data_IF_751811179496
#
_entry.id   IF_751811179496
#
_cell.length_a   1.000
_cell.length_b   1.000
_cell.length_c   1.000
_cell.angle_alpha   90.00
_cell.angle_beta   90.00
_cell.angle_gamma   90.00
#
_symmetry.space_group_name_H-M   'P 1'
#
loop_
_entity.id
_entity.type
_entity.pdbx_description
1 polymer ?
#
# COMPACT_ATOMS: atom_id res chain seq x y z
N UNK A 1 -28.70 70.55 -49.42
CA UNK A 1 -30.13 70.70 -48.72
C UNK A 1 -30.72 69.50 -49.85
N UNK A 2 -32.10 69.00 -49.21
CA UNK A 2 -32.47 67.88 -49.94
C UNK A 2 -32.47 66.69 -49.89
N UNK A 3 -32.48 65.77 -49.47
CA UNK A 3 -33.62 64.50 -49.58
C UNK A 3 -33.60 63.24 -50.75
N UNK A 4 -32.93 62.45 -50.41
CA UNK A 4 -32.87 61.01 -50.88
C UNK A 4 -33.69 60.32 -50.35
N UNK A 5 -35.19 59.71 -50.89
CA UNK A 5 -36.49 59.18 -50.23
C UNK A 5 -36.47 58.05 -50.94
N UNK A 6 -36.14 56.57 -50.15
CA UNK A 6 -36.94 55.16 -50.19
C UNK A 6 -36.76 54.86 -51.63
N UNK A 7 -36.34 53.39 -51.59
CA UNK A 7 -37.16 51.75 -51.22
C UNK A 7 -36.16 51.09 -50.88
N UNK A 8 -36.77 50.10 -50.64
CA UNK A 8 -36.81 48.86 -50.16
C UNK A 8 -35.63 47.59 -50.61
N UNK A 9 -35.49 46.51 -50.11
CA UNK A 9 -35.89 45.30 -49.66
C UNK A 9 -35.12 44.13 -48.33
N UNK A 10 -35.95 43.96 -47.62
CA UNK A 10 -36.02 42.91 -46.93
C UNK A 10 -34.56 41.73 -46.22
N UNK A 11 -35.56 41.07 -45.05
CA UNK A 11 -34.77 39.91 -44.45
C UNK A 11 -34.34 40.82 -42.92
N UNK A 12 -34.85 40.44 -41.55
CA UNK A 12 -35.21 39.62 -40.66
C UNK A 12 -33.92 38.61 -40.35
N UNK A 13 -34.04 39.37 -39.10
CA UNK A 13 -33.98 38.18 -37.90
C UNK A 13 -34.25 39.22 -36.44
N UNK A 14 -35.16 38.93 -35.84
CA UNK A 14 -35.34 39.43 -34.16
C UNK A 14 -34.46 37.97 -33.55
N UNK A 15 -34.20 38.50 -32.18
CA UNK A 15 -34.50 38.61 -31.11
C UNK A 15 -33.95 38.75 -29.81
N UNK A 16 -33.60 40.10 -29.26
CA UNK A 16 -33.27 40.17 -28.09
C UNK A 16 -33.60 39.72 -26.86
N UNK A 17 -33.35 39.22 -25.97
CA UNK A 17 -33.17 39.14 -24.26
C UNK A 17 -33.88 37.93 -23.68
N UNK A 18 -33.17 37.19 -23.16
CA UNK A 18 -32.98 37.22 -21.45
C UNK A 18 -32.27 36.42 -20.92
N UNK A 19 -31.17 37.33 -20.28
CA UNK A 19 -30.02 36.92 -18.89
C UNK A 19 -31.21 36.41 -18.16
N UNK A 20 -30.84 35.36 -17.57
CA UNK A 20 -30.81 35.45 -16.60
C UNK A 20 -30.84 33.52 -16.06
N UNK A 21 -29.06 33.31 -14.99
CA UNK A 21 -29.68 31.97 -14.22
C UNK A 21 -28.60 30.62 -15.13
N UNK A 22 -26.93 30.96 -15.10
CA UNK A 22 -26.15 29.88 -14.75
C UNK A 22 -25.14 29.95 -14.84
N UNK A 23 -24.99 30.27 -13.15
CA UNK A 23 -23.78 29.75 -12.52
C UNK A 23 -23.77 29.34 -10.65
N UNK A 24 -24.11 28.32 -10.93
CA UNK A 24 -24.37 27.21 -10.07
C UNK A 24 -23.66 26.15 -9.78
N UNK A 25 -23.01 25.53 -11.55
CA UNK A 25 -23.21 24.22 -11.98
C UNK A 25 -21.89 23.42 -11.32
N UNK A 26 -20.94 24.76 -11.22
CA UNK A 26 -19.12 24.35 -11.47
C UNK A 26 -18.36 24.37 -9.96
N UNK A 27 -19.29 24.86 -8.94
CA UNK A 27 -18.65 24.54 -7.64
C UNK A 27 -18.53 23.46 -6.82
N UNK A 28 -19.49 22.53 -7.19
CA UNK A 28 -19.21 21.64 -6.22
C UNK A 28 -18.10 20.69 -6.94
N UNK A 29 -17.83 20.15 -7.85
CA UNK A 29 -16.81 19.27 -8.76
C UNK A 29 -15.39 19.19 -8.03
N UNK A 30 -15.01 20.81 -8.18
CA UNK A 30 -13.69 21.54 -7.18
C UNK A 30 -13.44 21.16 -6.08
N UNK A 31 -14.74 21.70 -5.32
CA UNK A 31 -14.57 21.58 -3.52
C UNK A 31 -14.71 19.93 -3.05
N UNK A 32 -15.06 18.95 -3.69
CA UNK A 32 -15.01 17.60 -3.33
C UNK A 32 -13.04 17.23 -3.52
N UNK A 33 -12.33 17.29 -4.65
CA UNK A 33 -11.37 16.99 -4.81
C UNK A 33 -10.11 17.95 -4.28
N UNK A 34 -10.55 19.08 -3.88
CA UNK A 34 -10.00 20.12 -3.15
C UNK A 34 -9.81 19.01 -1.68
N UNK A 35 -10.61 19.12 -1.16
CA UNK A 35 -11.28 18.25 0.30
C UNK A 35 -10.41 16.99 0.59
N UNK A 36 -10.53 16.20 -0.86
CA UNK A 36 -9.67 14.97 -0.59
C UNK A 36 -8.16 14.98 -0.74
N UNK A 37 -7.88 16.08 -1.79
CA UNK A 37 -6.60 16.50 -1.32
C UNK A 37 -5.57 17.14 0.35
N UNK A 38 -6.64 17.92 0.38
CA UNK A 38 -6.53 18.75 2.05
C UNK A 38 -6.21 17.66 3.30
N UNK A 39 -7.12 16.54 2.80
CA UNK A 39 -7.58 14.97 3.88
C UNK A 39 -5.76 14.33 3.20
N UNK A 40 -5.32 14.45 2.50
CA UNK A 40 -3.88 13.66 2.27
C UNK A 40 -3.14 14.29 2.65
N UNK A 41 -2.75 15.70 2.01
CA UNK A 41 -1.53 16.72 2.46
C UNK A 41 -1.63 16.66 4.35
N UNK A 42 -2.82 16.77 5.19
CA UNK A 42 -2.68 16.48 6.00
C UNK A 42 -2.04 15.52 7.04
N UNK A 43 -2.83 13.82 6.45
CA UNK A 43 -2.76 12.98 6.81
C UNK A 43 -1.07 12.49 6.51
N UNK A 44 -0.35 12.71 5.46
CA UNK A 44 0.91 12.64 5.25
C UNK A 44 2.03 13.62 6.13
N UNK A 45 1.38 14.57 6.33
CA UNK A 45 2.15 15.70 7.47
C UNK A 45 2.36 14.94 8.41
N UNK A 46 1.05 14.10 9.30
CA UNK A 46 0.68 14.06 10.48
C UNK A 46 1.75 12.72 10.71
N UNK A 47 1.61 11.43 9.38
CA UNK A 47 2.03 10.23 9.29
C UNK A 47 4.04 10.57 9.52
N UNK A 48 4.48 11.61 8.55
CA UNK A 48 5.90 11.70 8.54
C UNK A 48 6.44 12.27 9.55
N UNK A 49 5.41 13.48 10.39
CA UNK A 49 5.88 13.73 11.83
C UNK A 49 5.74 12.85 12.63
N UNK A 50 5.17 11.79 13.13
CA UNK A 50 5.24 10.60 13.74
C UNK A 50 6.02 9.56 13.13
N UNK A 51 6.43 9.32 12.40
CA UNK A 51 8.02 8.47 11.97
C UNK A 51 8.57 9.01 12.16
N UNK A 52 8.81 10.34 12.00
CA UNK A 52 10.47 10.94 12.44
C UNK A 52 10.97 11.00 13.90
N UNK A 53 9.67 11.26 14.45
CA UNK A 53 9.65 11.38 16.01
C UNK A 53 10.25 9.68 16.64
N UNK A 54 9.34 8.82 16.07
CA UNK A 54 9.44 7.37 16.83
C UNK A 54 10.71 6.70 16.03
N UNK A 55 11.25 7.01 15.38
CA UNK A 55 12.60 6.52 14.66
C UNK A 55 13.61 7.22 15.73
N UNK A 56 13.30 8.43 16.49
CA UNK A 56 14.79 8.98 17.15
C UNK A 56 14.16 8.66 18.76
N UNK A 57 13.07 8.29 18.73
CA UNK A 57 12.75 7.59 20.21
C UNK A 57 13.11 6.27 19.87
N UNK A 58 13.38 5.40 19.41
CA UNK A 58 14.10 3.78 18.68
C UNK A 58 14.80 3.58 18.46
N UNK A 59 16.38 4.80 18.81
CA UNK A 59 17.52 4.41 17.70
C UNK A 59 17.42 3.45 16.75
N UNK A 60 16.47 3.85 15.99
CA UNK A 60 16.30 2.54 14.68
C UNK A 60 17.34 3.22 13.57
N UNK A 61 17.38 4.32 13.52
CA UNK A 61 18.34 5.36 12.64
C UNK A 61 19.54 4.41 12.24
N UNK A 62 20.23 4.37 11.66
CA UNK A 62 21.44 3.87 11.30
C UNK A 62 22.71 5.08 10.86
N UNK A 63 23.70 5.18 11.70
CA UNK A 63 24.72 6.73 10.65
C UNK A 63 25.30 5.89 9.50
N UNK A 64 24.92 7.03 8.45
CA UNK A 64 25.57 6.20 7.18
C UNK A 64 26.02 5.21 6.98
N UNK A 65 24.97 4.59 6.14
CA UNK A 65 25.43 3.35 6.31
C UNK A 65 24.63 2.43 4.84
N UNK A 66 25.27 1.67 4.05
CA UNK A 66 24.79 0.48 3.07
C UNK A 66 23.23 -0.11 3.29
N UNK A 67 22.68 0.43 2.63
CA UNK A 67 20.80 -0.17 2.72
C UNK A 67 20.89 -1.70 2.46
N UNK A 68 20.39 -2.74 3.72
CA UNK A 68 20.42 -4.14 3.72
C UNK A 68 19.99 -4.44 2.41
N UNK A 69 20.67 -5.41 2.17
CA UNK A 69 20.56 -6.61 0.53
C UNK A 69 18.75 -6.68 0.56
N UNK A 70 18.95 -6.92 2.30
CA UNK A 70 16.96 -7.43 2.19
C UNK A 70 16.27 -6.55 2.18
N UNK A 71 16.56 -5.32 2.68
CA UNK A 71 15.88 -4.02 2.17
C UNK A 71 15.58 -3.67 1.18
N UNK A 72 16.52 -3.97 0.41
CA UNK A 72 16.86 -3.34 -1.24
C UNK A 72 16.04 -4.51 -2.05
N UNK A 73 15.43 -6.12 -1.61
CA UNK A 73 14.65 -6.95 -2.59
C UNK A 73 13.62 -6.42 -1.78
N UNK A 74 12.90 -5.25 -1.14
CA UNK A 74 11.47 -5.36 -0.53
C UNK A 74 11.04 -4.39 -1.86
N UNK A 75 11.68 -3.04 -2.25
CA UNK A 75 12.01 -2.27 -2.81
C UNK A 75 11.29 -2.67 -4.37
N UNK A 76 10.16 -2.44 -4.98
CA UNK A 76 10.44 -2.32 -6.45
C UNK A 76 10.57 -1.38 -7.35
N UNK A 77 10.98 -1.25 -8.70
CA UNK A 77 11.28 -0.07 -9.10
C UNK A 77 10.85 -0.29 -10.92
N UNK A 78 10.06 1.06 -10.81
CA UNK A 78 9.73 1.72 -11.87
C UNK A 78 10.03 2.64 -12.54
N UNK A 79 11.11 2.81 -13.71
CA UNK A 79 11.63 3.78 -14.01
C UNK A 79 11.23 4.78 -14.33
N UNK A 80 10.17 4.45 -15.65
CA UNK A 80 9.66 5.71 -16.37
C UNK A 80 9.04 6.76 -15.91
N UNK A 81 8.26 6.34 -15.00
CA UNK A 81 7.79 7.75 -13.93
C UNK A 81 8.71 7.57 -12.48
N UNK A 82 9.66 7.18 -12.56
CA UNK A 82 10.47 7.55 -11.63
C UNK A 82 10.33 7.01 -10.15
N UNK A 83 9.62 5.97 -10.04
CA UNK A 83 8.52 5.30 -8.83
C UNK A 83 9.36 4.19 -8.48
N UNK A 84 9.87 4.10 -6.79
CA UNK A 84 9.42 2.75 -5.75
C UNK A 84 8.94 2.53 -4.93
N UNK A 85 8.47 1.55 -4.56
CA UNK A 85 7.34 1.22 -3.76
C UNK A 85 8.16 -0.06 -2.86
N UNK A 86 7.93 -0.03 -1.42
CA UNK A 86 8.12 -1.12 -0.38
C UNK A 86 7.28 -2.00 -0.76
N UNK A 87 7.86 -3.38 -0.79
CA UNK A 87 6.19 -4.19 -0.85
C UNK A 87 6.27 -5.16 0.07
N UNK A 88 4.93 -4.40 1.27
CA UNK A 88 4.91 -4.94 2.41
C UNK A 88 3.43 -6.06 2.31
N UNK A 89 4.12 -7.36 2.82
CA UNK A 89 2.80 -8.29 2.00
C UNK A 89 1.55 -7.94 2.92
N UNK A 90 0.61 -8.54 2.81
CA UNK A 90 -0.55 -8.10 2.98
C UNK A 90 -1.30 -6.82 3.75
N UNK A 91 -0.52 -5.62 2.83
CA UNK A 91 -0.83 -4.09 2.71
C UNK A 91 -1.65 -3.99 1.43
N UNK A 92 -1.70 -5.09 0.25
CA UNK A 92 -2.13 -4.49 -1.27
C UNK A 92 -1.12 -4.57 -2.12
N UNK A 93 0.02 -5.00 -1.98
CA UNK A 93 1.41 -5.19 -2.13
C UNK A 93 1.23 -6.02 -3.79
N UNK A 94 0.26 -7.31 -3.77
CA UNK A 94 0.36 -7.69 -5.23
C UNK A 94 -0.11 -6.16 -6.15
N UNK A 95 -1.17 -5.91 -5.55
CA UNK A 95 -1.76 -4.76 -6.63
C UNK A 95 -1.07 -3.90 -6.74
N UNK A 96 -0.03 -3.08 -6.11
CA UNK A 96 0.92 -2.29 -6.34
C UNK A 96 2.48 -2.68 -7.30
N UNK A 97 2.35 -3.95 -7.03
CA UNK A 97 3.23 -5.01 -8.64
C UNK A 97 2.16 -5.11 -9.53
N UNK A 98 1.04 -5.35 -9.93
CA UNK A 98 0.24 -5.06 -10.68
C UNK A 98 0.08 -3.68 -11.93
N UNK A 99 -0.11 -2.78 -10.89
CA UNK A 99 0.27 -1.33 -11.18
C UNK A 99 1.45 -1.08 -12.04
N UNK A 100 2.67 -1.41 -11.25
CA UNK A 100 3.83 -1.07 -12.08
C UNK A 100 4.51 -2.39 -13.46
N UNK A 101 3.40 -3.41 -13.35
CA UNK A 101 3.43 -4.04 -14.71
C UNK A 101 2.34 -3.48 -16.04
N UNK A 102 1.30 -2.96 -15.41
CA UNK A 102 0.36 -1.75 -16.10
C UNK A 102 1.01 -0.67 -16.76
N UNK A 103 2.12 -0.27 -15.70
CA UNK A 103 2.95 1.30 -15.92
C UNK A 103 4.16 0.98 -17.19
N UNK A 104 4.52 -0.43 -16.77
CA UNK A 104 5.92 -0.97 -17.51
C UNK A 104 5.16 -1.22 -19.38
N UNK A 105 4.01 -1.76 -19.65
CA UNK A 105 3.65 -2.59 -20.58
C UNK A 105 2.61 -1.31 -20.96
N UNK A 106 2.63 -0.05 -20.63
CA UNK A 106 1.66 0.53 -20.65
C UNK A 106 -0.31 0.10 -21.36
N UNK A 107 -0.52 -0.57 -20.45
CA UNK A 107 -1.96 -1.41 -20.12
C UNK A 107 -2.75 -0.25 -19.01
N UNK A 108 -4.19 -0.84 -19.82
CA UNK A 108 -5.46 -0.25 -18.69
C UNK A 108 -5.27 -1.11 -17.41
N UNK A 109 -5.91 -0.88 -16.68
CA UNK A 109 -6.57 -0.77 -15.27
C UNK A 109 -7.63 -2.58 -15.74
N UNK A 110 -8.22 -2.47 -16.46
CA UNK A 110 -9.02 -3.48 -17.04
C UNK A 110 -8.34 -5.30 -17.60
N UNK A 111 -6.79 -5.21 -17.53
CA UNK A 111 -5.92 -5.93 -18.36
C UNK A 111 -5.97 -6.44 -16.85
N UNK A 112 -6.45 -8.01 -16.53
CA UNK A 112 -6.12 -8.86 -15.82
C UNK A 112 -4.78 -10.00 -16.10
N UNK A 113 -3.82 -9.26 -14.89
CA UNK A 113 -3.06 -10.72 -14.45
C UNK A 113 -3.33 -11.83 -13.65
N UNK A 114 -3.03 -13.10 -14.10
CA UNK A 114 -2.79 -14.12 -13.02
C UNK A 114 -2.28 -13.83 -11.89
N UNK A 115 -2.62 -14.09 -10.66
CA UNK A 115 -1.92 -13.84 -9.35
C UNK A 115 -0.45 -14.47 -9.33
N UNK A 116 -0.20 -15.75 -9.48
CA UNK A 116 1.20 -16.05 -9.40
C UNK A 116 2.08 -15.54 -9.99
N UNK A 117 1.48 -15.01 -11.86
CA UNK A 117 2.44 -14.96 -12.68
C UNK A 117 3.20 -12.93 -12.40
N UNK A 118 2.49 -12.17 -11.75
CA UNK A 118 2.69 -11.40 -11.15
C UNK A 118 3.87 -11.65 -10.47
N UNK A 119 3.89 -12.14 -9.43
CA UNK A 119 5.26 -12.42 -8.63
C UNK A 119 6.12 -12.90 -8.93
N UNK A 120 6.31 -13.84 -10.36
CA UNK A 120 7.45 -14.06 -10.96
C UNK A 120 7.43 -13.49 -12.64
N UNK A 121 7.08 -12.05 -12.69
CA UNK A 121 7.13 -11.42 -13.88
C UNK A 121 8.48 -10.91 -13.91
N UNK A 122 9.45 -11.57 -14.83
CA UNK A 122 10.82 -10.46 -15.21
C UNK A 122 10.74 -9.00 -15.31
N UNK A 123 9.18 -8.77 -15.57
CA UNK A 123 8.77 -7.14 -15.82
C UNK A 123 9.42 -6.17 -14.30
N UNK A 124 9.21 -6.69 -12.94
CA UNK A 124 9.23 -6.56 -11.97
C UNK A 124 10.78 -6.75 -11.41
N UNK A 125 11.47 -5.34 -11.77
CA UNK A 125 12.94 -5.28 -10.92
C UNK A 125 12.78 -4.42 -9.76
N UNK A 126 13.52 -5.18 -8.82
CA UNK A 126 13.91 -5.27 -7.43
C UNK A 126 15.32 -3.88 -7.80
N UNK A 127 15.04 -3.53 -6.37
CA UNK A 127 16.36 -2.31 -6.08
C UNK A 127 17.24 -2.51 -6.08
N UNK A 128 17.62 -4.02 -5.33
CA UNK A 128 18.51 -5.26 -5.84
C UNK A 128 18.99 -5.43 -6.47
N UNK A 129 17.94 -5.25 -8.13
CA UNK A 129 18.80 -6.10 -9.34
C UNK A 129 19.24 -4.69 -10.08
N UNK A 130 20.03 -4.10 -9.09
CA UNK A 130 20.67 -2.78 -10.17
C UNK A 130 22.26 -2.26 -9.28
N UNK A 131 23.26 -2.13 -9.98
CA UNK A 131 24.05 -1.42 -9.64
C UNK A 131 24.19 -0.12 -8.14
N UNK A 132 25.15 -0.69 -7.01
CA UNK A 132 24.93 0.34 -6.05
C UNK A 132 24.90 1.88 -5.98
N UNK A 133 25.80 2.44 -7.30
CA UNK A 133 25.23 3.92 -7.20
C UNK A 133 24.19 4.35 -8.31
N UNK A 134 23.25 3.19 -9.06
CA UNK A 134 21.89 3.23 -9.44
C UNK A 134 21.09 3.50 -8.36
N UNK A 135 21.60 2.15 -7.46
CA UNK A 135 20.60 2.57 -6.37
C UNK A 135 20.43 3.52 -5.84
N UNK A 136 21.80 4.19 -5.35
CA UNK A 136 21.52 5.51 -4.47
C UNK A 136 21.05 6.56 -5.56
N UNK A 137 21.22 6.57 -6.97
CA UNK A 137 20.56 7.70 -7.57
C UNK A 137 18.97 6.96 -7.65
N UNK A 138 18.28 6.31 -7.60
CA UNK A 138 17.27 6.27 -7.43
C UNK A 138 16.23 6.44 -6.22
N UNK A 139 17.38 5.69 -5.32
CA UNK A 139 16.62 6.46 -3.86
C UNK A 139 16.77 7.58 -3.61
N UNK A 140 17.54 8.92 -4.07
CA UNK A 140 18.08 10.15 -4.00
C UNK A 140 16.59 10.64 -5.18
N UNK A 141 16.50 10.56 -6.11
CA UNK A 141 15.78 11.03 -7.19
C UNK A 141 14.41 10.62 -7.60
N UNK A 142 14.10 9.31 -7.09
CA UNK A 142 12.79 8.68 -7.83
C UNK A 142 11.77 9.00 -6.37
N UNK A 143 10.04 8.76 -6.60
CA UNK A 143 9.38 8.98 -5.62
C UNK A 143 9.32 7.83 -4.81
N UNK A 144 9.31 7.43 -3.55
CA UNK A 144 9.36 6.59 -2.88
C UNK A 144 8.06 5.97 -2.22
N UNK A 145 7.42 5.05 -2.01
CA UNK A 145 6.30 4.94 -1.44
C UNK A 145 6.33 3.51 -0.58
N UNK A 146 5.62 3.41 0.50
CA UNK A 146 5.26 2.90 1.48
C UNK A 146 3.89 2.15 1.59
N UNK A 147 3.32 1.13 2.23
CA UNK A 147 1.90 1.24 2.49
C UNK A 147 2.14 0.51 3.58
N UNK A 148 1.13 1.04 4.67
CA UNK A 148 1.34 0.47 5.70
C UNK A 148 -0.01 0.00 6.24
N UNK A 149 -0.06 -1.64 7.30
CA UNK A 149 -1.81 -1.50 7.68
C UNK A 149 -1.73 -1.92 9.07
N UNK A 150 -3.05 -2.07 10.17
CA UNK A 150 -2.67 -2.35 11.43
C UNK A 150 -1.94 -3.78 11.98
N UNK A 151 -0.98 -3.80 12.69
CA UNK A 151 0.23 -4.70 12.40
C UNK A 151 -0.87 -6.05 13.20
N UNK A 152 -1.95 -6.31 13.74
CA UNK A 152 -3.10 -7.29 14.06
C UNK A 152 -3.77 -7.78 12.63
N UNK A 153 -4.39 -6.63 11.74
CA UNK A 153 -5.00 -7.11 10.89
C UNK A 153 -4.02 -7.62 10.01
N UNK A 154 -2.93 -7.27 9.70
CA UNK A 154 -1.76 -7.80 9.06
C UNK A 154 -1.97 -9.39 9.49
N UNK A 155 -1.64 -9.59 10.10
CA UNK A 155 -1.16 -10.94 10.58
C UNK A 155 -2.01 -12.11 10.83
N UNK A 156 -3.51 -11.37 10.91
CA UNK A 156 -4.84 -12.53 10.79
C UNK A 156 -5.05 -12.26 9.32
N UNK A 157 -4.96 -11.50 8.01
CA UNK A 157 -4.74 -11.46 6.82
C UNK A 157 -3.58 -12.49 6.51
N UNK A 158 -2.36 -12.61 6.98
CA UNK A 158 -1.16 -13.66 7.02
C UNK A 158 -1.46 -15.11 7.07
N UNK A 159 -2.26 -14.95 8.20
CA UNK A 159 -2.42 -16.66 8.93
C UNK A 159 -3.84 -17.06 7.49
N UNK A 160 -4.65 -16.47 7.35
CA UNK A 160 -5.77 -16.43 6.64
C UNK A 160 -5.51 -17.00 5.21
N UNK A 161 -4.71 -16.16 4.63
CA UNK A 161 -3.71 -16.30 3.30
C UNK A 161 -2.69 -17.96 3.28
N UNK A 162 -2.18 -18.26 4.20
CA UNK A 162 -0.76 -19.22 4.23
C UNK A 162 -1.53 -20.37 4.59
N UNK A 163 -2.59 -20.09 5.74
CA UNK A 163 -2.92 -21.83 6.67
C UNK A 163 -4.18 -22.13 6.16
N UNK A 164 -5.50 -21.34 5.22
CA UNK A 164 -6.41 -21.63 5.19
C UNK A 164 -6.47 -22.12 3.35
N UNK A 165 -5.41 -21.56 3.15
CA UNK A 165 -5.44 -22.32 1.52
C UNK A 165 -4.05 -22.53 1.22
N UNK A 166 -3.06 -23.35 1.77
CA UNK A 166 -1.66 -23.67 1.99
C UNK A 166 -0.92 -24.34 0.68
N UNK A 167 -0.44 -23.23 0.20
CA UNK A 167 0.48 -23.97 -0.83
C UNK A 167 1.67 -24.83 -0.61
N UNK A 168 2.31 -25.86 -0.91
CA UNK A 168 3.22 -26.92 -0.28
C UNK A 168 4.41 -26.57 0.41
N UNK A 169 4.74 -25.31 0.56
CA UNK A 169 5.49 -24.35 0.80
C UNK A 169 5.02 -24.15 2.55
N UNK A 170 3.46 -23.67 3.27
CA UNK A 170 3.57 -23.23 3.55
C UNK A 170 2.56 -24.56 4.52
N UNK A 171 2.08 -25.81 3.57
CA UNK A 171 2.41 -27.35 4.52
C UNK A 171 3.32 -27.17 5.18
N UNK A 172 4.67 -27.43 4.74
CA UNK A 172 5.66 -27.75 5.24
C UNK A 172 5.88 -26.89 6.71
N UNK A 173 5.77 -25.37 6.35
CA UNK A 173 5.81 -24.80 7.65
C UNK A 173 4.52 -25.06 8.57
N UNK A 174 3.25 -25.41 7.85
CA UNK A 174 2.86 -25.67 9.07
C UNK A 174 2.87 -27.21 10.28
N UNK A 175 3.66 -27.74 9.42
CA UNK A 175 4.29 -29.62 9.61
C UNK A 175 5.49 -28.96 10.73
N UNK A 176 6.28 -27.61 10.76
CA UNK A 176 6.81 -27.33 11.64
C UNK A 176 6.15 -26.92 12.95
N UNK A 177 5.24 -26.09 12.93
CA UNK A 177 4.48 -25.37 13.55
C UNK A 177 3.93 -26.53 14.67
N UNK A 178 3.60 -27.51 14.21
CA UNK A 178 2.76 -28.48 14.73
C UNK A 178 4.11 -29.13 15.60
N UNK A 179 4.96 -29.32 14.64
CA UNK A 179 6.24 -30.31 16.06
C UNK A 179 6.40 -29.85 16.63
N UNK A 180 6.80 -28.36 17.01
CA UNK A 180 7.39 -27.47 17.68
C UNK A 180 6.22 -27.49 19.01
N UNK A 181 4.77 -26.68 18.11
CA UNK A 181 3.65 -26.15 19.51
C UNK A 181 2.75 -27.68 20.26
N UNK A 182 2.39 -28.39 19.15
CA UNK A 182 1.68 -29.55 19.78
C UNK A 182 2.37 -30.35 20.32
N UNK A 183 3.68 -30.69 19.78
CA UNK A 183 4.43 -32.01 19.92
C UNK A 183 4.31 -33.01 19.20
N UNK A 184 3.13 -33.38 18.99
CA UNK A 184 2.69 -34.62 18.14
C UNK A 184 1.97 -33.83 16.68
N UNK A 185 2.03 -34.52 15.48
CA UNK A 185 1.90 -34.58 14.25
C UNK A 185 0.23 -34.86 14.02
N UNK A 186 -0.85 -33.97 14.30
CA UNK A 186 -2.14 -34.56 14.18
C UNK A 186 -2.24 -33.86 12.74
N UNK A 187 -3.96 -34.32 11.81
CA UNK A 187 -4.02 -34.05 10.78
C UNK A 187 -4.70 -32.48 10.90
N UNK A 188 -4.88 -32.33 11.74
CA UNK A 188 -5.62 -30.80 12.10
C UNK A 188 -5.19 -29.49 11.22
N UNK A 189 -5.14 -28.76 10.94
CA UNK A 189 -4.97 -27.63 10.50
C UNK A 189 -4.36 -26.97 11.95
N UNK A 190 -3.17 -26.46 11.28
CA UNK A 190 -2.72 -25.09 12.19
C UNK A 190 -3.38 -23.50 12.65
N UNK A 191 -3.83 -23.73 14.04
CA UNK A 191 -4.39 -22.73 14.13
C UNK A 191 -3.97 -21.44 14.46
N UNK A 192 -4.67 -20.06 14.34
CA UNK A 192 -4.34 -19.07 15.01
C UNK A 192 -3.46 -18.94 15.88
N UNK A 193 -3.83 -19.57 17.07
CA UNK A 193 -2.81 -19.53 18.62
C UNK A 193 -1.77 -20.05 18.08
N UNK A 194 -2.22 -21.99 17.49
CA UNK A 194 -0.55 -22.20 17.81
C UNK A 194 0.41 -21.13 16.89
N UNK A 195 -0.23 -20.63 15.73
CA UNK A 195 0.77 -19.81 14.60
C UNK A 195 1.34 -18.51 15.21
N UNK A 196 0.66 -18.00 16.33
CA UNK A 196 1.31 -16.82 17.04
C UNK A 196 2.06 -17.16 18.50
N UNK A 197 2.01 -18.21 18.71
CA UNK A 197 2.52 -19.25 19.68
C UNK A 197 4.18 -19.43 19.00
N UNK A 198 4.07 -19.74 17.67
CA UNK A 198 5.23 -20.13 17.34
C UNK A 198 6.15 -18.83 16.70
N UNK A 199 5.21 -18.25 16.27
CA UNK A 199 6.22 -16.97 15.49
C UNK A 199 6.59 -15.92 17.13
N UNK A 200 6.49 -15.67 17.72
CA UNK A 200 6.23 -14.74 18.84
C UNK A 200 8.06 -15.37 19.80
N UNK A 201 8.09 -17.03 19.50
CA UNK A 201 9.67 -17.94 19.96
C UNK A 201 10.41 -17.70 19.16
N UNK A 202 10.01 -16.76 17.30
CA UNK A 202 10.82 -16.64 16.97
C UNK A 202 11.93 -15.17 16.73
N UNK A 203 13.08 -15.02 16.49
CA UNK A 203 13.99 -14.07 16.26
C UNK A 203 13.18 -13.21 15.17
N UNK A 204 12.91 -12.32 15.46
CA UNK A 204 12.02 -10.95 14.45
C UNK A 204 12.95 -11.09 12.89
N UNK A 205 14.04 -10.98 12.94
CA UNK A 205 14.90 -11.41 11.30
C UNK A 205 14.71 -12.52 10.81
N UNK A 206 14.48 -13.59 11.69
CA UNK A 206 14.33 -14.81 10.84
C UNK A 206 12.74 -14.83 10.02
N UNK A 207 11.45 -14.48 10.73
CA UNK A 207 10.71 -14.66 10.39
C UNK A 207 10.44 -14.31 9.13
N UNK A 208 9.23 -14.98 8.55
CA UNK A 208 8.88 -15.09 7.03
C UNK A 208 8.12 -13.50 6.52
N UNK A 209 8.76 -12.90 5.41
CA UNK A 209 8.35 -11.67 5.01
C UNK A 209 6.93 -11.49 5.36
N UNK A 210 5.40 -12.74 5.55
CA UNK A 210 4.34 -12.34 5.71
C UNK A 210 3.90 -11.93 6.81
N UNK A 211 4.69 -12.00 7.70
CA UNK A 211 4.04 -11.97 9.30
C UNK A 211 5.70 -11.05 10.04
N UNK A 212 6.67 -11.20 9.11
CA UNK A 212 7.81 -9.68 9.86
C UNK A 212 7.24 -8.55 9.73
N UNK A 213 7.70 -7.90 10.74
CA UNK A 213 7.42 -6.44 11.18
C UNK A 213 7.89 -5.65 10.21
N UNK A 214 6.75 -4.66 9.54
CA UNK A 214 7.03 -3.86 8.53
C UNK A 214 8.15 -3.07 8.44
N UNK A 215 8.33 -2.33 9.52
CA UNK A 215 9.48 -1.66 9.78
C UNK A 215 11.16 -2.73 9.14
N UNK A 216 11.39 -3.73 9.97
CA UNK A 216 12.08 -4.71 9.02
C UNK A 216 12.24 -4.46 7.57
N UNK A 217 11.15 -4.61 6.54
CA UNK A 217 10.76 -5.15 5.61
C UNK A 217 11.65 -3.98 4.84
N UNK A 218 11.14 -2.76 5.48
CA UNK A 218 11.29 -1.16 3.96
C UNK A 218 12.05 -0.61 4.95
N UNK A 219 13.15 -0.03 6.09
CA UNK A 219 13.84 0.00 6.58
C UNK A 219 13.53 1.90 6.98
N UNK A 220 11.61 2.40 7.33
CA UNK A 220 11.23 3.62 7.38
C UNK A 220 12.20 4.82 8.42
N UNK A 221 13.25 4.33 8.89
CA UNK A 221 13.92 4.87 9.48
C UNK A 221 15.23 5.66 9.02
N UNK A 222 15.43 4.84 7.95
CA UNK A 222 16.75 5.11 6.95
C UNK A 222 16.44 5.47 5.56
N UNK A 223 15.13 5.22 5.06
CA UNK A 223 14.48 5.52 3.65
C UNK A 223 13.37 6.30 3.82
N UNK A 224 14.10 7.80 3.19
CA UNK A 224 12.92 9.06 3.42
C UNK A 224 11.79 8.84 2.29
N UNK A 225 11.04 7.77 2.54
CA UNK A 225 9.52 7.86 2.12
C UNK A 225 8.80 8.96 1.74
N UNK A 226 8.62 9.51 0.61
CA UNK A 226 7.84 10.46 -0.06
C UNK A 226 6.03 10.61 0.30
N UNK A 227 5.80 9.62 0.35
CA UNK A 227 4.06 8.80 0.62
C UNK A 227 4.22 7.84 1.87
N UNK A 228 3.41 7.63 2.34
CA UNK A 228 3.72 7.09 3.56
C UNK A 228 1.88 6.67 3.23
N UNK A 229 1.57 5.27 2.82
CA UNK A 229 -0.37 5.01 2.78
C UNK A 229 -0.52 4.09 3.64
N UNK A 230 -2.02 3.86 4.10
CA UNK A 230 -1.92 3.26 4.79
C UNK A 230 -3.25 2.98 3.59
N UNK A 231 -3.75 1.08 4.64
CA UNK A 231 -4.39 -0.01 3.75
C UNK A 231 -5.87 0.53 4.39
N UNK A 232 -5.94 1.36 5.82
CA UNK A 232 -7.15 1.71 5.97
C UNK A 232 -7.58 3.38 5.32
N UNK A 233 -6.79 3.72 4.08
CA UNK A 233 -7.34 4.90 3.39
C UNK A 233 -6.53 4.34 2.19
N UNK A 234 -6.59 3.13 1.62
CA UNK A 234 -5.67 2.15 0.70
C UNK A 234 -6.39 3.28 -0.83
N UNK A 235 -7.64 3.39 -0.84
CA UNK A 235 -8.11 4.26 -2.19
C UNK A 235 -8.02 5.62 -2.59
N UNK A 236 -8.25 6.23 -1.53
CA UNK A 236 -7.39 7.61 -1.62
C UNK A 236 -5.68 8.42 -1.63
N UNK A 237 -5.32 7.55 -0.93
CA UNK A 237 -4.04 7.18 -0.88
C UNK A 237 -3.07 7.05 -2.35
N UNK A 238 -3.82 5.55 -2.88
CA UNK A 238 -3.35 5.52 -4.09
C UNK A 238 -3.76 6.12 -5.15
N UNK A 239 -4.52 6.87 -5.30
CA UNK A 239 -5.09 7.85 -6.16
C UNK A 239 -4.16 8.58 -6.46
N UNK A 240 -4.00 10.00 -5.08
CA UNK A 240 -2.93 10.51 -4.81
C UNK A 240 -1.57 10.16 -5.13
N UNK A 241 -0.94 8.97 -4.88
CA UNK A 241 0.16 8.19 -5.46
C UNK A 241 0.28 8.35 -7.24
N UNK A 242 -0.65 7.80 -7.85
CA UNK A 242 -0.19 7.53 -9.16
C UNK A 242 -0.65 9.05 -9.71
N UNK A 243 -1.49 10.10 -9.11
CA UNK A 243 -1.45 11.60 -9.54
C UNK A 243 0.04 12.18 -9.84
N UNK A 244 0.57 11.70 -8.11
CA UNK A 244 1.99 12.07 -8.04
C UNK A 244 3.04 11.97 -8.56
N UNK A 245 3.40 10.38 -9.13
CA UNK A 245 3.98 10.02 -10.48
C UNK A 245 3.81 10.33 -11.73
N UNK A 246 3.01 10.93 -12.25
CA UNK A 246 2.57 11.24 -13.23
C UNK A 246 1.55 10.04 -14.35
N UNK A 247 0.89 9.23 -13.36
CA UNK A 247 0.75 7.98 -14.00
C UNK A 247 -0.19 8.42 -14.95
N UNK A 248 -0.93 7.66 -16.15
CA UNK A 248 -2.01 7.64 -17.09
C UNK A 248 -3.42 7.91 -15.84
N UNK A 249 -4.21 9.12 -16.55
CA UNK A 249 -5.35 9.53 -15.65
C UNK A 249 -6.43 8.49 -16.09
N UNK A 250 -6.62 7.56 -16.18
CA UNK A 250 -6.96 6.44 -16.59
C UNK A 250 -6.76 5.33 -15.48
N UNK A 251 -5.68 5.08 -14.89
CA UNK A 251 -4.89 4.40 -14.34
C UNK A 251 -5.58 4.16 -12.87
N UNK A 252 -5.91 3.48 -12.51
CA UNK A 252 -6.80 3.12 -10.82
C UNK A 252 -6.15 2.06 -10.51
N UNK A 253 -6.04 2.14 -8.97
CA UNK A 253 -5.71 1.08 -8.22
C UNK A 253 -6.61 -0.12 -8.26
N UNK A 254 -6.21 -0.95 -8.37
CA UNK A 254 -7.29 -2.49 -9.08
C UNK A 254 -7.55 -2.94 -7.42
N UNK A 255 -8.87 -3.17 -7.22
CA UNK A 255 -10.06 -3.53 -5.78
C UNK A 255 -9.52 -5.25 -5.80
N UNK A 256 -8.48 -5.87 -6.74
CA UNK A 256 -8.63 -7.42 -7.11
C UNK A 256 -8.23 -7.72 -5.92
N UNK A 257 -9.15 -9.27 -5.40
CA UNK A 257 -8.68 -10.38 -4.39
C UNK A 257 -8.25 -11.24 -5.08
N UNK A 258 -7.34 -12.36 -4.51
CA UNK A 258 -7.01 -13.15 -4.50
C UNK A 258 -7.77 -14.55 -5.02
N UNK A 259 -8.37 -14.26 -3.26
CA UNK A 259 -9.59 -15.84 -2.61
C UNK A 259 -10.69 -14.55 -2.48
N UNK A 260 -12.26 -15.54 -2.79
CA UNK A 260 -13.88 -14.90 -2.59
C UNK A 260 -13.86 -14.38 -1.02
N UNK A 261 -13.07 -14.99 0.00
CA UNK A 261 -13.22 -14.40 1.15
C UNK A 261 -13.37 -12.39 1.30
N UNK A 262 -14.23 -12.36 2.56
CA UNK A 262 -13.99 -11.17 3.26
C UNK A 262 -12.86 -10.64 3.73
N UNK A 263 -12.63 -9.10 3.36
CA UNK A 263 -11.05 -8.64 3.56
C UNK A 263 -10.85 -8.59 5.18
N UNK A 264 -9.84 -9.14 5.65
CA UNK A 264 -10.01 -9.04 7.03
C UNK A 264 -9.73 -7.63 7.79
N UNK A 265 -11.38 -7.43 8.40
CA UNK A 265 -12.30 -6.32 9.16
C UNK A 265 -11.64 -6.64 10.84
N UNK A 266 -11.70 -5.85 11.46
CA UNK A 266 -12.04 -5.50 12.94
C UNK A 266 -12.72 -6.76 13.60
N UNK A 267 -14.14 -7.22 13.02
CA UNK A 267 -15.26 -8.67 13.75
C UNK A 267 -13.77 -9.78 13.51
N UNK A 268 -13.78 -9.93 12.05
CA UNK A 268 -12.93 -10.71 11.89
C UNK A 268 -11.15 -11.09 12.99
N UNK A 269 -11.10 -9.94 13.02
CA UNK A 269 -8.98 -9.81 13.98
C UNK A 269 -9.90 -10.16 15.23
N UNK A 270 -10.83 -9.93 15.67
CA UNK A 270 -11.90 -9.90 17.31
C UNK A 270 -11.85 -11.37 17.11
N UNK A 271 -12.58 -12.29 16.76
CA UNK A 271 -12.97 -13.50 16.35
C UNK A 271 -11.27 -14.62 16.72
N UNK A 272 -10.32 -14.05 15.66
CA UNK A 272 -9.15 -14.82 15.99
C UNK A 272 -8.30 -14.33 17.17
N UNK A 273 -8.19 -12.96 17.91
CA UNK A 273 -7.93 -12.84 18.77
C UNK A 273 -8.32 -13.00 20.55
N UNK A 274 -9.66 -13.53 19.92
CA UNK A 274 -10.28 -13.84 21.35
C UNK A 274 -9.97 -15.52 22.03
N UNK A 275 -9.33 -16.28 20.92
CA UNK A 275 -8.51 -17.22 21.05
C UNK A 275 -7.16 -17.37 21.71
N UNK A 276 -6.73 -16.07 21.94
CA UNK A 276 -5.32 -16.13 22.25
C UNK A 276 -4.86 -15.67 23.54
N UNK A 277 -4.07 -16.57 24.56
CA UNK A 277 -3.80 -16.52 26.09
C UNK A 277 -3.60 -14.94 26.25
N UNK A 278 -3.43 -14.29 27.30
CA UNK A 278 -3.01 -12.74 27.21
C UNK A 278 -1.52 -12.99 27.05
N UNK A 279 -0.54 -13.81 27.68
CA UNK A 279 0.77 -14.02 27.73
C UNK A 279 1.23 -13.83 26.36
N UNK A 280 0.42 -14.66 25.22
CA UNK A 280 1.17 -15.00 23.90
C UNK A 280 0.10 -13.32 22.91
N UNK A 281 -0.52 -13.02 23.76
CA UNK A 281 -1.08 -11.56 23.02
C UNK A 281 0.00 -10.64 23.77
N UNK A 282 0.76 -10.35 24.38
CA UNK A 282 1.54 -9.22 25.17
C UNK A 282 2.80 -9.99 24.30
N UNK A 283 3.25 -10.97 24.03
CA UNK A 283 4.77 -11.72 23.43
C UNK A 283 4.20 -10.30 21.78
N UNK A 284 3.52 -10.86 20.89
CA UNK A 284 3.07 -10.43 20.19
C UNK A 284 3.13 -8.88 19.88
N UNK A 285 2.63 -8.11 21.24
CA UNK A 285 2.58 -6.76 20.72
C UNK A 285 3.85 -6.74 21.13
N UNK A 286 4.49 -7.05 22.21
CA UNK A 286 6.51 -6.59 21.66
C UNK A 286 6.84 -6.76 21.00
N UNK A 287 6.31 -8.18 19.47
CA UNK A 287 7.07 -8.45 18.46
C UNK A 287 6.86 -7.02 17.43
N UNK A 288 5.49 -6.74 17.73
CA UNK A 288 5.59 -5.61 16.45
C UNK A 288 5.21 -4.06 17.06
N UNK A 289 5.52 -3.85 18.43
CA UNK A 289 6.02 -2.51 19.22
C UNK A 289 6.53 -1.48 18.39
N UNK A 290 7.33 -1.47 17.45
CA UNK A 290 8.10 -0.55 16.69
C UNK A 290 7.03 -0.45 15.42
N UNK A 291 6.11 -1.73 14.88
CA UNK A 291 5.50 -1.11 13.93
C UNK A 291 4.39 -0.05 14.50
N UNK A 292 3.49 -0.19 15.70
CA UNK A 292 2.54 0.43 16.28
C UNK A 292 3.10 1.71 16.54
N UNK A 293 4.43 2.29 17.16
CA UNK A 293 5.01 3.03 17.13
C UNK A 293 4.99 4.02 15.99
N UNK A 294 5.49 3.58 15.15
CA UNK A 294 6.36 3.74 13.76
C UNK A 294 5.15 4.62 12.68
N UNK A 295 4.30 3.85 13.00
CA UNK A 295 3.25 4.27 11.48
C UNK A 295 1.45 4.76 12.93
N UNK A 296 1.88 4.76 13.74
CA UNK A 296 0.72 5.38 14.55
C UNK A 296 -0.60 4.31 14.59
N UNK A 297 -0.29 3.12 15.33
CA UNK A 297 -1.72 1.90 15.36
C UNK A 297 -1.41 1.98 16.82
N UNK A 298 -2.78 2.16 17.39
CA UNK A 298 -3.02 1.96 18.80
C UNK A 298 -3.91 0.52 19.31
#
# INVERSE_FOLDING_TARGET
MARITKNTCCFITLFSTLLWGFTSDYKWLNDSDDKGHDEFVISQMNRTKLLKSACQQSNLSKPFGRMSPFVARSLFVEQKHKFIICAVPKVGCTNWKRIILLLKLNLSTEVHFEHNAIHESAFLKRLSDYPADQQRMMLTNYTKVMFTRHPFQRIVSAYRDKFLHPGDYYKHIANIIKSQVRKVNTPEPVTFKEFVQYIVQQVPTWLDIHWMPMHLLCDPCNINYNILGKFETLKRDSDQVLKTIGAPSNLKYPELKQYNESRTDTNIVDKYFSTLPLNVLDLLVKLYNHDFMLFGYS
#
